data_IF_433813533990
#
_entry.id   IF_433813533990
#
_cell.length_a   1.000
_cell.length_b   1.000
_cell.length_c   1.000
_cell.angle_alpha   90.00
_cell.angle_beta   90.00
_cell.angle_gamma   90.00
#
_symmetry.space_group_name_H-M   'P 1'
#
loop_
_entity.id
_entity.type
_entity.pdbx_description
1 polymer ?
#
# COMPACT_ATOMS: atom_id res chain seq x y z
N UNK A 1 -19.32 -2.37 19.38
CA UNK A 1 -18.12 -2.82 19.63
C UNK A 1 -16.93 -1.60 20.25
N UNK A 2 -16.26 -1.10 21.33
CA UNK A 2 -15.80 -0.24 21.76
C UNK A 2 -14.59 0.13 20.84
N UNK A 3 -14.61 1.65 20.45
CA UNK A 3 -13.35 2.34 19.81
C UNK A 3 -12.32 1.32 19.55
N UNK A 4 -11.39 1.16 20.90
CA UNK A 4 -10.41 0.64 21.02
C UNK A 4 -10.60 -0.69 20.36
N UNK A 5 -11.73 -1.91 21.12
CA UNK A 5 -11.82 -3.23 20.75
C UNK A 5 -11.81 -2.94 18.65
N UNK A 6 -12.20 -2.11 18.32
CA UNK A 6 -12.35 -1.93 17.17
C UNK A 6 -11.19 -1.72 16.31
N UNK A 7 -10.39 -0.82 16.74
CA UNK A 7 -9.27 -0.62 15.97
C UNK A 7 -8.46 -2.13 16.71
N UNK A 8 -8.29 -2.46 17.16
CA UNK A 8 -7.76 -3.92 17.51
C UNK A 8 -7.59 -4.90 16.81
N UNK A 9 -9.04 -5.16 17.00
CA UNK A 9 -9.33 -6.21 15.89
C UNK A 9 -9.00 -5.55 14.43
N UNK A 10 -9.30 -4.65 14.26
CA UNK A 10 -8.52 -4.34 12.67
C UNK A 10 -7.49 -4.67 12.20
N UNK A 11 -6.89 -4.16 13.47
CA UNK A 11 -5.23 -4.29 13.06
C UNK A 11 -4.83 -5.80 13.00
N UNK A 12 -5.27 -6.72 14.31
CA UNK A 12 -4.91 -8.10 14.27
C UNK A 12 -5.65 -8.69 12.87
N UNK A 13 -6.76 -8.56 12.54
CA UNK A 13 -7.27 -8.92 11.15
C UNK A 13 -6.71 -8.18 9.98
N UNK A 14 -6.25 -6.73 9.58
CA UNK A 14 -4.97 -6.59 8.92
C UNK A 14 -3.56 -7.51 8.59
N UNK A 15 -2.96 -7.61 10.10
CA UNK A 15 -1.98 -8.43 10.13
C UNK A 15 -2.35 -9.95 9.66
N UNK A 16 -3.48 -10.45 9.58
CA UNK A 16 -3.83 -11.89 9.51
C UNK A 16 -3.91 -11.86 7.90
N UNK A 17 -4.39 -10.79 7.51
CA UNK A 17 -4.73 -10.44 5.64
C UNK A 17 -3.31 -10.38 5.32
N UNK A 18 -2.15 -9.61 5.69
CA UNK A 18 -1.07 -9.75 5.16
C UNK A 18 -0.17 -11.00 5.21
N UNK A 19 -0.38 -11.68 6.80
CA UNK A 19 0.30 -13.18 6.21
C UNK A 19 -0.71 -14.10 5.29
N UNK A 20 -1.80 -14.53 5.25
CA UNK A 20 -2.40 -14.86 3.88
C UNK A 20 -2.03 -14.27 2.75
N UNK A 21 -1.65 -13.14 2.36
CA UNK A 21 -1.14 -12.42 1.30
C UNK A 21 0.34 -13.04 1.44
N UNK A 22 1.23 -13.15 2.61
CA UNK A 22 2.46 -13.09 2.18
C UNK A 22 2.67 -14.97 1.98
N UNK A 23 1.97 -15.91 2.08
CA UNK A 23 1.70 -17.50 1.91
C UNK A 23 1.55 -17.33 0.45
N UNK A 24 0.45 -16.67 -0.62
CA UNK A 24 0.18 -16.83 -1.64
C UNK A 24 1.19 -16.06 -2.67
N UNK A 25 2.16 -14.78 -2.44
CA UNK A 25 2.98 -14.85 -2.94
C UNK A 25 4.05 -15.29 -2.97
N UNK A 26 4.98 -16.04 -1.25
CA UNK A 26 5.82 -16.82 -1.54
C UNK A 26 5.32 -18.43 -2.23
N UNK A 27 4.51 -18.81 -2.73
CA UNK A 27 4.33 -19.99 -3.36
C UNK A 27 3.95 -19.52 -4.80
N UNK A 28 3.56 -18.19 -5.40
CA UNK A 28 4.08 -17.96 -6.42
C UNK A 28 5.17 -17.40 -6.68
N UNK A 29 6.26 -16.97 -6.22
CA UNK A 29 7.60 -16.67 -6.22
C UNK A 29 8.42 -17.67 -6.56
N UNK A 30 8.18 -19.23 -5.75
CA UNK A 30 8.79 -20.65 -5.45
C UNK A 30 8.15 -21.14 -6.86
N UNK A 31 6.83 -21.14 -7.42
CA UNK A 31 6.47 -21.65 -8.59
C UNK A 31 7.26 -20.82 -10.16
N UNK A 32 6.97 -19.74 -9.90
CA UNK A 32 8.05 -18.65 -11.12
C UNK A 32 9.10 -18.60 -10.91
N UNK A 33 10.12 -18.13 -9.98
CA UNK A 33 11.14 -17.99 -9.68
C UNK A 33 12.07 -19.23 -9.09
N UNK A 34 12.16 -20.38 -9.06
CA UNK A 34 13.06 -21.51 -8.22
C UNK A 34 14.30 -21.53 -8.38
N UNK A 35 14.69 -20.95 -9.16
CA UNK A 35 16.63 -20.16 -8.77
C UNK A 35 16.76 -19.67 -7.90
N UNK A 36 15.61 -18.45 -7.48
CA UNK A 36 15.15 -17.43 -6.62
C UNK A 36 15.15 -15.99 -6.99
N UNK A 37 14.58 -15.64 -6.04
CA UNK A 37 14.02 -13.91 -6.20
C UNK A 37 15.17 -12.48 -6.09
N UNK A 38 15.75 -12.48 -7.35
CA UNK A 38 16.77 -11.39 -7.43
C UNK A 38 16.21 -10.52 -8.78
N UNK A 39 16.55 -9.64 -8.84
CA UNK A 39 16.35 -8.27 -9.86
C UNK A 39 17.98 -8.41 -10.59
N UNK A 40 17.90 -8.72 -11.95
CA UNK A 40 16.37 -8.42 -12.98
C UNK A 40 15.24 -9.79 -12.74
N UNK A 41 14.32 -9.54 -12.55
CA UNK A 41 13.44 -11.33 -12.59
C UNK A 41 13.17 -11.14 -13.57
N UNK A 42 13.17 -12.61 -13.85
CA UNK A 42 13.42 -13.17 -15.11
C UNK A 42 11.54 -13.62 -15.25
N UNK A 43 11.23 -13.80 -16.84
CA UNK A 43 10.07 -13.66 -17.70
C UNK A 43 9.28 -14.40 -16.84
N UNK A 44 7.77 -14.73 -16.56
CA UNK A 44 7.20 -15.75 -16.21
C UNK A 44 6.49 -16.06 -17.17
N UNK A 45 6.05 -17.20 -17.10
CA UNK A 45 4.53 -18.10 -17.40
C UNK A 45 3.51 -17.01 -17.55
N UNK A 46 2.60 -16.72 -18.35
CA UNK A 46 1.42 -15.73 -18.67
C UNK A 46 0.06 -16.38 -17.33
N UNK A 47 0.23 -17.52 -17.33
CA UNK A 47 -0.69 -18.25 -16.59
C UNK A 47 -0.71 -17.81 -15.14
N UNK A 48 0.71 -18.14 -14.69
CA UNK A 48 0.98 -18.02 -13.41
C UNK A 48 0.93 -15.79 -13.04
N UNK A 49 1.16 -15.39 -13.76
CA UNK A 49 1.26 -14.21 -13.79
C UNK A 49 -0.13 -13.32 -13.47
N UNK A 50 -1.12 -13.87 -14.53
CA UNK A 50 -2.80 -13.43 -14.51
C UNK A 50 -3.05 -14.11 -13.03
N UNK A 51 -2.85 -15.08 -12.58
CA UNK A 51 -3.13 -15.58 -11.04
C UNK A 51 -3.03 -14.63 -9.97
N UNK A 52 -1.75 -14.02 -10.11
CA UNK A 52 -1.45 -13.01 -9.11
C UNK A 52 -2.27 -11.55 -9.18
N UNK A 53 -2.39 -12.03 -10.32
CA UNK A 53 -3.15 -10.38 -11.05
C UNK A 53 -4.74 -10.27 -10.16
N UNK A 54 -5.10 -11.55 -10.63
CA UNK A 54 -6.32 -11.77 -10.17
C UNK A 54 -6.67 -11.75 -8.27
N UNK A 55 -5.45 -12.69 -7.64
CA UNK A 55 -5.43 -12.59 -6.43
C UNK A 55 -4.94 -11.09 -6.00
N UNK A 56 -4.54 -9.93 -6.88
CA UNK A 56 -4.67 -8.23 -5.99
C UNK A 56 -5.47 -8.01 -6.07
N UNK A 57 -6.31 -8.10 -7.16
CA UNK A 57 -8.01 -7.68 -7.66
C UNK A 57 -8.51 -7.83 -6.62
N UNK A 58 -8.98 -9.48 -6.43
CA UNK A 58 -9.43 -10.31 -4.99
C UNK A 58 -8.84 -9.49 -3.82
N UNK A 59 -8.46 -9.16 -3.34
CA UNK A 59 -7.96 -8.46 -2.56
C UNK A 59 -8.38 -6.92 -2.41
N UNK A 60 -8.13 -6.10 -3.26
CA UNK A 60 -8.47 -4.59 -3.53
C UNK A 60 -10.07 -4.82 -3.12
N UNK A 61 -10.90 -5.49 -3.88
CA UNK A 61 -12.56 -5.58 -3.66
C UNK A 61 -12.86 -6.03 -2.55
N UNK A 62 -11.70 -7.22 -1.53
CA UNK A 62 -12.36 -7.64 -0.03
C UNK A 62 -11.82 -6.40 0.63
N UNK A 63 -10.71 -5.80 0.72
CA UNK A 63 -10.37 -4.67 0.65
C UNK A 63 -11.57 -3.09 1.60
N UNK A 64 -12.12 -3.10 -0.07
CA UNK A 64 -13.00 -1.64 -0.57
C UNK A 64 -14.41 -2.62 0.12
N UNK A 65 -14.70 -3.73 0.40
CA UNK A 65 -16.11 -4.30 0.93
C UNK A 65 -15.53 -3.93 2.68
N UNK A 66 -14.63 -4.75 2.81
CA UNK A 66 -14.07 -4.82 4.09
C UNK A 66 -14.56 -3.32 4.91
N UNK A 67 -13.67 -2.45 4.36
CA UNK A 67 -13.57 -0.99 4.71
C UNK A 67 -15.08 -0.06 4.88
N UNK A 68 -16.26 -0.96 3.72
CA UNK A 68 -17.42 -0.17 4.07
C UNK A 68 -18.52 -0.95 5.21
N UNK A 69 -17.86 -2.26 5.76
CA UNK A 69 -18.77 -2.81 7.04
C UNK A 69 -18.19 -2.10 8.04
N UNK A 70 -17.43 -1.29 7.76
CA UNK A 70 -17.01 -0.93 9.09
C UNK A 70 -16.58 0.37 9.38
N UNK A 71 -16.75 1.84 7.99
CA UNK A 71 -17.11 2.82 8.07
C UNK A 71 -18.58 3.14 7.98
N UNK A 72 -19.08 4.05 9.16
CA UNK A 72 -20.68 4.59 8.92
C UNK A 72 -20.59 5.84 7.76
N UNK A 73 -19.77 6.63 7.48
CA UNK A 73 -19.73 7.80 6.14
C UNK A 73 -18.50 7.02 5.63
N UNK A 74 -18.68 7.84 4.49
CA UNK A 74 -17.46 7.31 3.22
C UNK A 74 -15.93 7.94 3.53
N UNK A 75 -15.90 9.41 4.21
CA UNK A 75 -14.89 9.17 4.61
C UNK A 75 -13.89 8.39 5.59
N UNK A 76 -14.90 7.62 6.80
CA UNK A 76 -14.30 6.94 7.75
C UNK A 76 -14.11 5.15 6.61
N UNK A 77 -14.79 4.99 5.96
CA UNK A 77 -14.79 4.10 4.94
C UNK A 77 -13.22 4.35 4.26
N UNK A 78 -12.89 5.00 3.29
CA UNK A 78 -11.93 5.47 2.75
C UNK A 78 -10.59 5.68 4.22
N UNK A 79 -10.63 6.38 5.20
CA UNK A 79 -10.16 6.41 6.15
C UNK A 79 -9.83 4.30 6.74
N UNK A 80 -10.59 3.02 7.12
CA UNK A 80 -10.50 2.63 7.37
C UNK A 80 -9.38 1.55 5.80
N UNK A 81 -10.18 1.91 5.11
CA UNK A 81 -9.36 1.52 3.44
C UNK A 81 -8.03 1.02 3.62
N UNK A 82 -8.03 2.24 4.12
CA UNK A 82 -6.19 2.91 3.50
C UNK A 82 -5.29 2.26 4.94
N UNK A 83 -5.98 2.47 5.95
CA UNK A 83 -5.31 1.71 7.19
C UNK A 83 -5.09 0.61 6.98
N UNK A 84 -6.19 -0.39 6.40
CA UNK A 84 -6.03 -1.95 6.61
C UNK A 84 -5.29 -2.24 5.25
N UNK A 85 -5.44 -1.70 4.04
CA UNK A 85 -3.87 -1.92 3.11
C UNK A 85 -3.31 -1.85 3.71
N UNK A 86 -2.76 -0.88 4.50
CA UNK A 86 -1.02 -0.54 4.54
C UNK A 86 -0.85 -1.29 5.35
N UNK A 87 -1.68 -1.51 6.56
CA UNK A 87 -0.96 -2.46 8.13
C UNK A 87 -0.71 -3.83 6.94
N UNK A 88 -1.51 -4.49 6.43
CA UNK A 88 -1.51 -6.05 5.75
C UNK A 88 -0.55 -6.22 4.86
N UNK A 89 -0.51 -5.01 3.77
CA UNK A 89 0.79 -4.68 2.82
C UNK A 89 2.11 -4.57 3.77
N UNK A 90 2.07 -3.94 4.72
CA UNK A 90 3.70 -4.07 5.72
C UNK A 90 3.99 -4.93 6.41
N UNK A 91 2.60 -5.95 7.29
CA UNK A 91 2.91 -7.20 7.44
C UNK A 91 3.59 -7.99 6.69
N UNK A 92 2.57 -8.14 5.71
CA UNK A 92 3.24 -8.87 4.37
C UNK A 92 4.66 -8.98 4.75
N UNK A 93 5.80 -8.42 4.39
CA UNK A 93 6.88 -8.37 4.69
C UNK A 93 7.48 -8.94 5.59
N UNK A 94 7.08 -8.99 6.62
CA UNK A 94 6.86 -9.44 8.17
C UNK A 94 7.40 -11.08 7.87
N UNK A 95 5.97 -11.39 7.17
CA UNK A 95 5.88 -13.24 7.36
C UNK A 95 6.71 -13.63 5.95
N UNK A 96 6.75 -12.88 4.95
CA UNK A 96 8.25 -13.28 3.55
C UNK A 96 9.18 -13.50 4.42
N UNK A 97 9.37 -12.99 4.78
CA UNK A 97 10.79 -12.88 5.83
C UNK A 97 11.04 -13.80 6.66
N UNK A 98 9.88 -14.70 7.49
CA UNK A 98 9.38 -15.30 8.23
C UNK A 98 9.33 -17.26 7.37
N UNK A 99 9.12 -16.74 6.57
CA UNK A 99 8.70 -17.95 5.75
C UNK A 99 9.47 -18.38 4.51
N UNK A 100 9.93 -17.41 3.70
CA UNK A 100 10.92 -17.56 3.13
C UNK A 100 12.80 -16.44 3.16
N UNK A 101 12.92 -16.34 4.10
CA UNK A 101 14.04 -15.01 4.44
C UNK A 101 14.00 -14.24 3.12
N UNK A 102 13.07 -14.07 2.86
CA UNK A 102 12.84 -12.81 1.99
C UNK A 102 12.32 -11.32 2.92
N UNK A 103 12.50 -10.40 2.88
CA UNK A 103 14.33 -9.58 2.25
C UNK A 103 15.58 -9.95 2.96
N UNK A 104 16.22 -10.31 1.85
CA UNK A 104 17.32 -9.99 2.38
C UNK A 104 18.14 -8.80 3.34
N UNK A 105 17.51 -7.90 3.11
CA UNK A 105 17.64 -6.96 3.46
C UNK A 105 16.57 -5.80 3.01
N UNK A 106 16.40 -4.95 4.43
CA UNK A 106 15.46 -3.39 3.97
C UNK A 106 16.19 -2.87 2.59
N UNK A 107 16.89 -2.82 2.12
CA UNK A 107 17.37 -2.09 1.22
C UNK A 107 17.37 -3.20 0.08
N UNK A 108 16.69 -4.19 -0.24
CA UNK A 108 16.53 -5.02 -1.15
C UNK A 108 15.16 -4.26 -1.78
N UNK A 109 15.49 -4.71 -3.01
CA UNK A 109 14.08 -3.70 -4.00
C UNK A 109 13.04 -5.12 -4.04
N UNK A 110 12.01 -5.08 -3.80
CA UNK A 110 11.37 -5.87 -4.05
C UNK A 110 9.99 -5.15 -5.35
N UNK A 111 9.41 -6.77 -5.97
CA UNK A 111 8.21 -6.75 -6.64
C UNK A 111 7.12 -6.43 -5.40
N UNK A 112 6.12 -5.11 -5.47
CA UNK A 112 5.37 -4.81 -4.43
C UNK A 112 3.87 -4.89 -4.76
N UNK A 113 3.68 -4.63 -6.14
CA UNK A 113 2.24 -5.54 -6.72
C UNK A 113 2.26 -5.06 -8.45
N UNK A 114 1.29 -6.04 -8.95
CA UNK A 114 1.08 -6.44 -10.39
C UNK A 114 0.44 -5.34 -11.14
N UNK A 115 -0.89 -5.15 -10.33
CA UNK A 115 -1.80 -4.12 -10.32
C UNK A 115 -2.05 -2.68 -10.27
N UNK A 116 -2.04 -1.92 -11.15
CA UNK A 116 -2.24 -1.85 -12.56
C UNK A 116 -1.34 -2.07 -13.52
N UNK A 117 0.10 -1.96 -12.95
CA UNK A 117 0.93 -2.06 -13.33
C UNK A 117 1.98 -2.75 -12.49
N UNK A 118 3.14 -3.36 -13.20
CA UNK A 118 4.66 -3.49 -11.91
C UNK A 118 4.72 -2.42 -11.40
N UNK A 119 5.14 -2.85 -10.08
CA UNK A 119 5.64 -1.61 -8.86
C UNK A 119 7.04 -2.41 -8.57
N UNK A 120 7.95 -2.07 -8.51
CA UNK A 120 8.83 -2.40 -8.07
C UNK A 120 9.63 -0.99 -6.45
N UNK A 121 9.90 -1.37 -5.68
CA UNK A 121 10.75 -0.30 -4.36
C UNK A 121 11.24 -1.26 -3.32
N UNK A 122 12.43 -0.45 -2.77
CA UNK A 122 13.24 -0.43 -2.13
C UNK A 122 12.51 -1.09 -0.62
N UNK A 123 12.32 -1.99 -0.03
CA UNK A 123 11.52 -2.79 1.00
C UNK A 123 11.45 -1.36 2.11
N UNK A 124 12.11 -0.82 2.83
CA UNK A 124 12.10 0.56 3.76
C UNK A 124 11.63 1.36 2.90
N UNK A 125 11.77 1.62 1.76
CA UNK A 125 10.91 3.04 0.90
C UNK A 125 9.50 2.99 0.96
N UNK A 126 8.81 1.46 0.67
CA UNK A 126 7.70 1.31 1.22
C UNK A 126 7.12 0.97 2.40
N UNK A 127 8.01 0.64 3.20
CA UNK A 127 7.46 0.76 4.47
C UNK A 127 7.08 2.47 5.29
N UNK A 128 8.25 3.45 4.79
CA UNK A 128 8.21 4.84 5.18
C UNK A 128 6.64 4.99 4.32
N UNK A 129 6.24 5.17 2.82
CA UNK A 129 5.10 5.44 2.40
C UNK A 129 4.10 4.72 3.35
N UNK A 130 4.04 3.50 3.55
CA UNK A 130 3.04 2.89 4.26
C UNK A 130 2.65 3.48 5.92
N UNK A 131 3.66 3.71 6.71
CA UNK A 131 3.55 4.73 7.75
C UNK A 131 3.07 5.69 7.52
N UNK A 132 3.45 6.71 6.70
CA UNK A 132 2.31 7.78 6.21
C UNK A 132 1.00 7.56 6.30
N UNK A 133 0.65 6.65 5.15
CA UNK A 133 -0.90 6.16 4.54
C UNK A 133 -1.69 5.31 6.24
N UNK A 134 -0.92 4.87 7.22
CA UNK A 134 -1.71 4.82 8.72
C UNK A 134 -1.86 5.52 9.30
N UNK A 135 -0.58 6.81 9.55
CA UNK A 135 -0.93 8.19 10.02
C UNK A 135 -2.06 8.93 9.55
N UNK A 136 -2.04 9.31 8.43
CA UNK A 136 -3.12 10.21 7.24
C UNK A 136 -4.34 9.12 7.82
N UNK A 137 -4.79 7.59 7.51
CA UNK A 137 -6.08 6.97 7.86
C UNK A 137 -6.33 6.73 9.35
N UNK A 138 -5.39 6.79 10.34
CA UNK A 138 -5.44 6.96 11.58
C UNK A 138 -6.11 8.91 12.17
N UNK A 139 -5.56 10.04 11.37
CA UNK A 139 -6.63 11.12 11.26
C UNK A 139 -7.51 11.18 10.24
N UNK A 140 -7.64 10.65 9.85
CA UNK A 140 -9.30 10.60 9.09
C UNK A 140 -10.45 9.78 9.74
N UNK A 141 -10.14 8.35 10.14
CA UNK A 141 -10.94 7.63 10.98
C UNK A 141 -11.40 8.71 12.51
N UNK A 142 -10.23 9.30 13.14
CA UNK A 142 -10.29 9.98 14.18
C UNK A 142 -11.46 11.41 14.16
N UNK A 143 -10.93 11.96 13.13
CA UNK A 143 -11.79 13.45 13.03
C UNK A 143 -12.82 13.25 12.70
N UNK A 144 -13.15 12.29 11.22
CA UNK A 144 -14.66 11.87 10.78
C UNK A 144 -15.50 11.44 12.05
N UNK A 145 -14.74 10.27 13.37
CA UNK A 145 -16.02 10.27 14.27
C UNK A 145 -16.32 11.91 15.29
N UNK A 146 -15.72 12.45 15.15
CA UNK A 146 -16.11 13.82 16.00
C UNK A 146 -16.67 15.04 14.99
N UNK A 147 -16.27 14.86 14.19
CA UNK A 147 -17.27 15.82 12.93
C UNK A 147 -17.76 15.41 12.29
N UNK A 148 -19.32 15.97 11.88
CA UNK A 148 -20.43 15.99 10.91
C UNK A 148 -20.56 15.30 9.94
N UNK A 149 -18.90 16.25 9.17
CA UNK A 149 -19.02 16.55 7.73
C UNK A 149 -17.69 16.57 7.69
N UNK A 150 -16.84 16.00 7.55
CA UNK A 150 -15.07 16.05 7.68
C UNK A 150 -15.24 16.35 5.99
N UNK A 151 -14.72 17.53 5.70
CA UNK A 151 -14.53 18.30 4.24
C UNK A 151 -13.35 18.20 4.16
N UNK A 152 -12.48 18.18 3.38
CA UNK A 152 -10.93 17.90 2.85
C UNK A 152 -10.92 19.58 1.55
N UNK A 153 -10.07 20.44 2.37
CA UNK A 153 -10.03 21.96 1.98
C UNK A 153 -9.13 20.98 0.31
N UNK A 154 -9.66 22.02 -0.64
CA UNK A 154 -8.76 21.86 -1.83
C UNK A 154 -7.01 21.46 -1.97
N UNK A 155 -6.29 22.42 -1.37
CA UNK A 155 -5.03 22.57 -0.53
C UNK A 155 -4.88 21.21 0.04
N UNK A 156 -5.72 20.75 0.58
CA UNK A 156 -5.36 19.60 1.51
C UNK A 156 -5.51 18.20 0.40
N UNK A 157 -6.46 17.99 -0.05
CA UNK A 157 -6.80 17.09 -1.26
C UNK A 157 -5.59 17.20 -2.43
N UNK A 158 -5.31 18.40 -2.83
CA UNK A 158 -3.98 18.41 -3.70
C UNK A 158 -2.53 18.37 -3.42
N UNK A 159 -2.32 17.96 -2.12
CA UNK A 159 -0.90 18.01 -1.92
C UNK A 159 -1.12 16.27 -1.58
N UNK A 160 -2.11 15.90 -0.88
CA UNK A 160 -2.49 14.69 -0.90
C UNK A 160 -2.10 13.34 -2.10
N UNK A 161 -3.07 13.98 -3.20
CA UNK A 161 -3.26 13.28 -4.25
C UNK A 161 -1.86 13.27 -5.16
N UNK A 162 -1.24 14.50 -5.22
CA UNK A 162 -0.20 14.86 -5.83
C UNK A 162 1.13 14.07 -4.99
N UNK A 163 1.21 14.10 -3.84
CA UNK A 163 2.10 12.98 -3.35
C UNK A 163 1.95 11.83 -3.03
N UNK A 164 0.49 11.37 -3.30
CA UNK A 164 0.40 9.64 -3.24
C UNK A 164 0.71 9.64 -4.84
N UNK A 165 0.28 10.51 -5.89
CA UNK A 165 0.77 10.01 -7.66
C UNK A 165 2.44 10.18 -7.59
N UNK A 166 3.01 10.83 -7.08
CA UNK A 166 4.57 11.02 -7.17
C UNK A 166 4.91 9.62 -7.10
N UNK A 167 4.18 9.45 -5.38
CA UNK A 167 5.24 8.38 -4.96
C UNK A 167 5.26 7.20 -5.79
N UNK A 168 3.24 6.81 -6.18
CA UNK A 168 3.01 5.79 -7.01
C UNK A 168 4.27 5.44 -8.48
N UNK A 169 4.23 7.13 -8.98
CA UNK A 169 4.85 7.13 -10.16
C UNK A 169 6.47 6.72 -9.73
N UNK A 170 7.05 6.83 -8.62
CA UNK A 170 8.26 6.48 -8.54
C UNK A 170 8.82 4.80 -8.05
N UNK A 171 7.59 3.84 -7.97
CA UNK A 171 7.58 2.44 -8.04
C UNK A 171 7.31 1.96 -9.43
N UNK A 172 7.18 3.11 -10.25
CA UNK A 172 6.65 2.24 -11.27
C UNK A 172 7.98 1.42 -12.16
N UNK A 173 7.93 -0.12 -12.43
CA UNK A 173 9.16 -0.29 -13.39
C UNK A 173 9.20 0.26 -14.61
N UNK A 174 10.07 0.72 -15.15
CA UNK A 174 10.30 1.31 -16.53
C UNK A 174 9.05 1.70 -16.95
N UNK A 175 9.06 3.02 -17.83
CA UNK A 175 8.25 3.73 -18.20
C UNK A 175 8.01 2.83 -19.58
N UNK A 176 8.39 2.07 -19.86
CA UNK A 176 8.10 1.22 -21.55
C UNK A 176 7.79 -0.30 -20.85
N UNK A 177 8.01 -0.73 -19.76
CA UNK A 177 7.47 -2.17 -19.38
C UNK A 177 5.80 -2.23 -19.27
N UNK A 178 5.04 -2.69 -20.26
CA UNK A 178 3.91 -3.26 -20.85
C UNK A 178 3.77 -5.02 -19.35
N UNK A 179 2.47 -4.59 -19.04
CA UNK A 179 2.04 -5.85 -18.58
C UNK A 179 2.21 -7.36 -19.43
N UNK A 180 2.11 -6.70 -20.51
CA UNK A 180 2.34 -7.76 -21.76
C UNK A 180 3.45 -8.06 -21.95
N UNK A 181 5.15 -7.41 -21.73
CA UNK A 181 5.93 -7.46 -21.78
C UNK A 181 6.75 -8.92 -20.16
N UNK A 182 5.74 -8.88 -19.30
CA UNK A 182 5.98 -9.49 -18.04
C UNK A 182 6.67 -11.18 -18.50
N UNK A 183 6.27 -11.52 -19.43
CA UNK A 183 6.31 -12.94 -20.14
C UNK A 183 7.59 -13.20 -21.13
N UNK A 184 7.89 -11.96 -21.44
CA UNK A 184 9.09 -11.64 -22.87
C UNK A 184 10.22 -10.88 -22.50
N UNK A 185 10.10 -10.67 -21.42
CA UNK A 185 11.18 -9.03 -21.17
C UNK A 185 11.23 -9.52 -19.48
N UNK A 186 13.25 -9.14 -19.36
CA UNK A 186 13.44 -9.39 -17.55
C UNK A 186 12.69 -8.01 -16.89
N UNK A 187 12.25 -8.41 -15.68
CA UNK A 187 11.87 -6.80 -15.26
C UNK A 187 13.19 -6.20 -13.77
N UNK A 188 13.65 -4.91 -14.65
CA UNK A 188 14.40 -3.86 -14.28
C UNK A 188 13.66 -3.40 -12.65
N UNK A 189 14.39 -3.37 -12.10
CA UNK A 189 14.62 -2.25 -10.59
C UNK A 189 14.56 -0.72 -10.79
N UNK A 190 13.67 -0.11 -11.75
CA UNK A 190 13.91 1.56 -11.91
C UNK A 190 13.17 2.08 -10.45
N UNK A 191 13.61 2.96 -9.44
CA UNK A 191 13.64 3.71 -8.53
C UNK A 191 13.74 4.98 -8.48
N UNK A 192 12.72 5.87 -8.38
CA UNK A 192 13.37 7.40 -8.67
C UNK A 192 13.06 7.91 -7.04
N UNK A 193 14.68 8.40 -6.68
CA UNK A 193 14.23 8.77 -5.50
C UNK A 193 13.64 10.44 -5.52
N UNK A 194 14.03 10.78 -6.46
CA UNK A 194 13.34 12.71 -6.55
C UNK A 194 12.04 12.32 -6.61
N UNK A 195 11.55 12.01 -7.77
CA UNK A 195 9.82 11.43 -7.63
C UNK A 195 9.50 10.93 -5.67
N UNK A 196 9.76 10.09 -5.56
CA UNK A 196 9.57 9.24 -3.92
C UNK A 196 9.71 10.42 -2.87
N UNK A 197 10.86 10.96 -2.64
CA UNK A 197 11.16 12.32 -1.61
C UNK A 197 10.07 13.59 -2.08
N UNK A 198 9.52 14.10 -3.36
CA UNK A 198 8.39 15.27 -3.40
C UNK A 198 7.44 14.54 -2.98
N UNK A 199 7.03 13.35 -3.24
CA UNK A 199 5.84 12.78 -2.67
C UNK A 199 5.95 12.47 -1.47
N UNK A 200 6.47 12.00 -0.71
CA UNK A 200 6.58 11.38 1.00
C UNK A 200 5.96 13.46 1.39
N UNK A 201 6.95 14.17 0.98
CA UNK A 201 7.12 15.55 1.63
C UNK A 201 5.59 16.22 1.34
N UNK A 202 5.06 16.21 -0.42
CA UNK A 202 3.76 16.76 -0.39
C UNK A 202 2.33 15.81 0.57
N UNK A 203 2.90 14.71 0.56
CA UNK A 203 1.95 14.10 1.18
C UNK A 203 1.60 14.22 3.40
N UNK A 204 3.24 14.28 3.79
CA UNK A 204 3.34 14.97 4.62
C UNK A 204 2.72 16.44 4.75
N UNK A 205 3.07 17.52 3.97
CA UNK A 205 2.48 18.71 3.92
C UNK A 205 1.27 18.66 4.21
N UNK A 206 0.22 17.91 3.03
CA UNK A 206 -1.17 17.63 3.01
C UNK A 206 -2.04 17.12 4.40
N UNK A 207 -0.91 16.43 5.20
CA UNK A 207 -1.56 15.44 6.64
C UNK A 207 -1.31 16.99 7.27
N UNK A 208 -0.03 17.73 7.58
CA UNK A 208 -0.27 18.32 8.64
C UNK A 208 -1.39 19.58 8.31
N UNK A 209 -1.50 20.46 7.01
CA UNK A 209 -2.62 21.42 6.85
C UNK A 209 -3.91 20.43 7.15
N UNK A 210 -4.24 19.57 6.54
CA UNK A 210 -5.15 18.36 7.48
C UNK A 210 -5.74 18.52 8.78
N UNK A 211 -4.51 18.62 9.35
CA UNK A 211 -4.59 17.98 11.10
C UNK A 211 -4.98 19.25 11.75
N UNK A 212 -4.16 20.43 10.98
CA UNK A 212 -4.42 21.68 12.25
C UNK A 212 -5.58 22.22 11.56
N UNK A 213 -6.52 22.32 10.49
CA UNK A 213 -7.41 22.72 9.57
C UNK A 213 -8.63 22.15 10.95
N UNK A 214 -9.04 21.00 10.93
CA UNK A 214 -9.36 19.89 11.74
C UNK A 214 -9.24 20.21 13.49
N UNK A 215 -8.18 20.36 13.55
CA UNK A 215 -8.37 20.87 14.90
C UNK A 215 -8.42 22.07 15.73
N UNK A 216 -7.92 23.24 14.59
CA UNK A 216 -9.24 24.02 14.76
C UNK A 216 -10.87 24.29 14.83
N UNK A 217 -11.50 23.20 13.91
CA UNK A 217 -12.66 23.04 13.87
C UNK A 217 -13.37 22.38 15.26
N UNK A 218 -12.57 21.77 16.31
CA UNK A 218 -12.57 21.08 17.83
C UNK A 218 -13.05 22.29 18.35
N UNK A 219 -12.65 23.60 18.40
CA UNK A 219 -12.25 24.93 19.52
C UNK A 219 -13.80 25.72 18.90
N UNK A 220 -14.58 25.68 18.28
CA UNK A 220 -15.72 25.94 17.76
C UNK A 220 -16.81 24.78 18.58
#
# INVERSE_FOLDING_TARGET
>A
MNNKTKFTVTTLLSILLGLLGSIATVNYRTLGWPEGFLFPLQPVAISLKNIEIYHEIALLFFLMLFSMLLGKRSTERAGWFFFILAVSRSAKFLFQYLLSGWPSSLASTDLIGLFPTATTSPVWAFLVLSVLVIVLSILIINFSKRIRYLRFRGKELLFLIVGAALCYASFITDKHFSMRDFSSKEIHADFNWILYTIGCVSTAIGMLYFFFHNKKSRKK
#
